data_IF_255192376893
#
_entry.id   IF_255192376893
#
_cell.length_a   1.000
_cell.length_b   1.000
_cell.length_c   1.000
_cell.angle_alpha   90.00
_cell.angle_beta   90.00
_cell.angle_gamma   90.00
#
_symmetry.space_group_name_H-M   'P 1'
#
loop_
_entity.id
_entity.type
_entity.pdbx_description
1 polymer ?
#
# COMPACT_ATOMS: atom_id res chain seq x y z
N UNK A 1 -25.37 7.29 -9.80
CA UNK A 1 -25.94 8.38 -9.18
C UNK A 1 -25.71 8.36 -7.91
N UNK A 2 -25.83 9.55 -7.56
CA UNK A 2 -25.52 10.24 -5.54
C UNK A 2 -26.64 10.48 -5.26
N UNK A 3 -27.18 9.84 -4.40
CA UNK A 3 -28.55 9.96 -3.45
C UNK A 3 -27.64 10.57 -2.19
N UNK A 4 -28.38 11.90 -1.57
CA UNK A 4 -27.79 12.49 -0.64
C UNK A 4 -29.05 12.85 0.12
N UNK A 5 -29.89 12.96 -0.50
CA UNK A 5 -31.52 13.42 0.21
C UNK A 5 -32.35 12.04 0.85
N UNK A 6 -32.61 12.69 2.39
CA UNK A 6 -33.09 11.65 3.01
C UNK A 6 -34.02 10.80 2.49
N UNK A 7 -35.06 11.38 1.71
CA UNK A 7 -36.14 10.39 0.92
C UNK A 7 -35.78 9.48 0.36
N UNK A 8 -34.56 9.54 -0.35
CA UNK A 8 -34.35 8.92 -1.56
C UNK A 8 -33.21 7.42 -1.07
N UNK A 9 -32.55 7.92 0.01
CA UNK A 9 -31.39 7.21 0.80
C UNK A 9 -32.83 6.30 2.18
N UNK A 10 -33.85 6.61 2.35
CA UNK A 10 -34.75 5.65 3.45
C UNK A 10 -34.59 4.49 2.62
N UNK A 11 -34.77 3.90 1.49
CA UNK A 11 -35.01 2.62 1.46
C UNK A 11 -33.42 1.57 1.51
N UNK A 12 -32.71 2.35 1.54
CA UNK A 12 -31.73 1.95 2.01
C UNK A 12 -31.49 1.66 3.62
N UNK A 13 -32.54 2.06 4.28
CA UNK A 13 -32.28 2.11 5.94
C UNK A 13 -30.93 2.91 6.56
N UNK A 14 -30.61 2.68 8.17
CA UNK A 14 -29.79 3.28 8.73
C UNK A 14 -28.29 3.41 7.96
N UNK A 15 -27.94 2.36 6.95
CA UNK A 15 -27.03 2.56 6.04
C UNK A 15 -26.94 3.49 5.20
N UNK A 16 -27.93 4.45 5.18
CA UNK A 16 -28.26 5.20 4.23
C UNK A 16 -28.02 6.84 4.48
N UNK A 17 -27.74 6.85 5.81
CA UNK A 17 -27.84 8.04 6.49
C UNK A 17 -26.61 9.05 5.94
N UNK A 18 -25.68 8.54 5.76
CA UNK A 18 -24.45 9.51 4.84
C UNK A 18 -24.50 9.51 3.62
N UNK A 19 -26.08 9.20 2.95
CA UNK A 19 -25.86 9.28 1.53
C UNK A 19 -25.71 7.62 0.76
N UNK A 20 -26.29 7.66 -0.48
CA UNK A 20 -25.73 6.29 -1.56
C UNK A 20 -25.83 6.70 -2.66
N UNK A 21 -24.72 5.63 -3.33
CA UNK A 21 -23.71 5.69 -4.10
C UNK A 21 -24.24 4.47 -5.07
N UNK A 22 -25.21 4.87 -5.82
CA UNK A 22 -25.72 4.20 -6.87
C UNK A 22 -25.05 4.06 -8.05
N UNK A 23 -23.89 2.73 -8.17
CA UNK A 23 -23.66 2.16 -9.68
C UNK A 23 -24.30 1.08 -10.41
N UNK A 24 -24.56 2.21 -11.51
CA UNK A 24 -25.27 0.89 -12.35
C UNK A 24 -24.32 0.64 -13.51
N UNK A 25 -24.12 -0.61 -13.68
CA UNK A 25 -23.27 -0.90 -14.49
C UNK A 25 -23.71 -1.29 -16.13
N UNK A 26 -22.89 -1.08 -17.22
CA UNK A 26 -23.25 -1.48 -18.42
C UNK A 26 -23.79 -2.19 -18.50
N UNK A 27 -24.83 -2.34 -19.22
CA UNK A 27 -25.90 -3.84 -19.77
C UNK A 27 -24.92 -4.25 -20.57
N UNK A 28 -25.35 -5.98 -20.88
CA UNK A 28 -24.88 -6.29 -22.43
C UNK A 28 -26.01 -5.74 -23.51
N UNK A 29 -25.69 -5.44 -24.92
CA UNK A 29 -26.27 -4.84 -25.40
C UNK A 29 -26.51 -5.65 -26.68
N UNK A 30 -27.37 -5.76 -27.37
CA UNK A 30 -27.37 -6.21 -28.80
C UNK A 30 -26.75 -5.53 -29.54
N UNK A 31 -26.20 -6.28 -31.13
CA UNK A 31 -25.19 -5.37 -31.78
C UNK A 31 -24.38 -6.62 -32.19
N UNK A 32 -23.43 -6.62 -33.09
CA UNK A 32 -21.94 -7.15 -33.41
C UNK A 32 -20.73 -7.18 -32.00
N UNK A 33 -20.16 -8.25 -32.55
CA UNK A 33 -19.15 -7.82 -31.04
C UNK A 33 -17.94 -6.76 -30.98
N UNK A 34 -17.84 -6.77 -30.17
CA UNK A 34 -17.18 -5.53 -29.62
C UNK A 34 -16.01 -6.05 -28.62
N UNK A 35 -14.37 -5.69 -28.95
CA UNK A 35 -13.77 -6.16 -28.35
C UNK A 35 -12.80 -4.97 -27.90
N UNK A 36 -13.05 -4.12 -26.77
CA UNK A 36 -12.30 -3.65 -25.65
C UNK A 36 -11.45 -3.34 -25.08
N UNK A 37 -10.23 -3.06 -24.92
CA UNK A 37 -8.83 -2.73 -24.10
C UNK A 37 -8.56 -1.25 -23.94
N UNK A 38 -8.26 -1.37 -22.23
CA UNK A 38 -8.04 0.00 -21.44
C UNK A 38 -7.23 -0.55 -20.69
N UNK A 39 -5.95 0.00 -20.52
CA UNK A 39 -4.62 -0.24 -20.04
C UNK A 39 -3.74 1.49 -19.22
N UNK A 40 -3.53 1.28 -18.14
CA UNK A 40 -3.57 2.07 -17.21
C UNK A 40 -1.92 1.86 -16.60
N UNK A 41 -0.89 2.80 -16.92
CA UNK A 41 0.42 2.57 -15.92
C UNK A 41 0.15 3.79 -15.24
N UNK A 42 1.19 3.83 -14.17
CA UNK A 42 1.40 4.79 -12.75
C UNK A 42 2.31 4.27 -12.08
N UNK A 43 2.67 5.44 -11.68
CA UNK A 43 4.43 5.09 -10.90
C UNK A 43 3.97 6.28 -9.88
N UNK A 44 4.72 5.75 -8.81
CA UNK A 44 4.50 6.25 -7.26
C UNK A 44 6.17 6.32 -6.88
N UNK A 45 6.03 7.46 -5.69
CA UNK A 45 7.29 7.70 -5.47
C UNK A 45 6.96 8.53 -3.67
N UNK A 46 7.82 8.31 -3.19
CA UNK A 46 7.68 9.35 -1.62
C UNK A 46 7.83 10.42 -1.91
N UNK A 47 6.67 11.03 -2.01
CA UNK A 47 6.96 12.97 -1.89
C UNK A 47 7.94 13.87 -1.36
N UNK A 48 7.96 13.14 0.06
CA UNK A 48 8.89 13.83 0.82
C UNK A 48 9.12 12.69 2.49
N UNK A 49 10.75 12.44 2.31
CA UNK A 49 11.46 11.91 3.83
C UNK A 49 11.08 12.79 4.49
N UNK A 50 11.23 12.09 5.88
CA UNK A 50 11.20 12.76 7.31
C UNK A 50 13.28 13.61 7.41
N UNK A 51 13.58 14.18 8.08
CA UNK A 51 14.44 14.51 8.21
C UNK A 51 14.95 13.83 9.47
N UNK A 52 15.85 12.67 9.51
CA UNK A 52 16.25 12.07 10.62
C UNK A 52 17.53 12.54 10.87
N UNK A 53 18.17 12.56 11.99
CA UNK A 53 19.75 12.26 12.99
C UNK A 53 20.29 12.07 11.61
N UNK A 54 21.68 12.32 11.28
CA UNK A 54 22.67 11.74 10.71
C UNK A 54 23.37 11.35 12.37
N UNK A 55 24.45 10.24 11.98
CA UNK A 55 25.27 9.57 12.86
C UNK A 55 26.27 9.93 14.05
N UNK A 56 26.52 11.43 13.73
CA UNK A 56 26.94 12.34 14.28
C UNK A 56 26.11 13.17 15.80
N UNK A 57 24.80 13.47 14.87
CA UNK A 57 23.88 14.03 16.01
C UNK A 57 22.96 12.90 16.39
N UNK A 58 22.72 12.20 16.14
CA UNK A 58 22.27 10.89 16.65
C UNK A 58 23.36 9.90 17.82
N UNK A 59 24.39 10.00 17.82
CA UNK A 59 25.48 9.82 18.75
C UNK A 59 25.50 11.13 19.80
N UNK A 60 26.01 12.19 19.24
CA UNK A 60 25.42 13.72 20.13
C UNK A 60 24.30 13.85 21.40
N UNK A 61 22.69 13.58 20.76
CA UNK A 61 21.66 13.18 21.32
C UNK A 61 21.83 11.93 22.68
N UNK A 62 22.11 10.80 22.11
CA UNK A 62 22.39 9.90 23.18
C UNK A 62 23.52 9.98 23.99
N UNK A 63 24.37 10.77 23.96
CA UNK A 63 25.57 11.44 24.61
C UNK A 63 24.74 12.17 25.76
N UNK A 64 23.98 13.35 25.32
CA UNK A 64 23.37 14.02 26.23
C UNK A 64 22.11 14.07 27.13
N UNK A 65 21.49 12.76 26.49
CA UNK A 65 20.59 11.74 26.88
C UNK A 65 20.92 11.07 28.09
N UNK A 66 22.31 10.84 27.95
CA UNK A 66 22.61 9.75 29.26
C UNK A 66 23.44 10.65 29.97
N UNK A 67 24.09 12.09 29.49
CA UNK A 67 24.43 12.98 30.74
C UNK A 67 23.38 13.91 31.88
N UNK A 68 22.11 14.12 31.36
CA UNK A 68 20.96 14.40 31.77
C UNK A 68 20.45 13.18 32.82
N UNK A 69 21.00 11.99 32.28
CA UNK A 69 19.94 11.06 33.52
C UNK A 69 21.22 10.88 34.32
N UNK A 70 22.10 11.04 34.37
CA UNK A 70 23.03 10.92 35.02
C UNK A 70 24.03 9.60 35.17
N UNK A 71 25.70 9.40 35.63
CA UNK A 71 26.71 8.14 35.68
C UNK A 71 25.92 7.03 35.66
N UNK A 72 25.11 7.18 36.84
CA UNK A 72 24.25 5.88 37.59
C UNK A 72 23.14 5.50 37.05
N UNK A 73 22.38 6.50 35.80
CA UNK A 73 21.71 6.11 35.00
C UNK A 73 21.55 4.61 34.23
N UNK A 74 20.65 3.63 33.97
CA UNK A 74 21.01 2.65 32.69
C UNK A 74 21.29 3.16 31.51
N UNK A 75 21.48 4.48 31.16
CA UNK A 75 21.39 5.12 29.67
C UNK A 75 23.17 5.22 29.79
N UNK A 76 23.52 5.63 30.96
CA UNK A 76 25.48 5.44 30.52
C UNK A 76 25.96 4.92 30.29
N UNK A 77 26.11 3.42 31.00
CA UNK A 77 26.70 1.98 30.63
C UNK A 77 26.49 1.46 29.45
N UNK A 78 24.90 1.61 28.97
CA UNK A 78 24.78 1.37 27.50
C UNK A 78 25.89 2.45 26.41
N UNK A 79 25.53 3.63 26.74
CA UNK A 79 26.13 4.61 25.81
C UNK A 79 27.65 4.58 25.46
N UNK A 80 28.53 4.22 26.96
CA UNK A 80 29.58 3.83 26.94
C UNK A 80 30.46 2.28 25.90
N UNK A 81 29.39 1.70 25.90
CA UNK A 81 29.25 0.13 25.66
C UNK A 81 29.03 0.07 24.27
N UNK A 82 28.24 0.95 23.29
CA UNK A 82 28.10 1.28 21.96
C UNK A 82 28.73 2.13 21.45
N UNK A 83 28.88 3.36 22.09
CA UNK A 83 29.49 4.69 21.21
C UNK A 83 30.81 4.85 21.58
N UNK A 84 31.77 3.82 22.79
CA UNK A 84 32.64 4.46 23.06
C UNK A 84 32.72 5.74 24.55
N UNK A 85 34.00 6.01 24.49
CA UNK A 85 34.28 7.23 25.34
C UNK A 85 33.64 9.16 24.97
N UNK A 86 33.24 9.64 25.34
CA UNK A 86 33.06 10.94 25.55
C UNK A 86 33.78 11.64 24.43
N UNK A 87 35.15 11.43 24.74
CA UNK A 87 36.13 12.33 24.39
C UNK A 87 36.98 11.89 22.45
N UNK A 88 36.33 10.57 22.41
CA UNK A 88 36.78 9.97 20.73
C UNK A 88 35.04 10.34 20.41
N UNK A 89 34.16 11.21 20.42
CA UNK A 89 33.09 11.40 19.98
C UNK A 89 33.27 12.11 18.45
N UNK A 90 34.04 12.90 18.05
CA UNK A 90 34.31 13.07 16.53
C UNK A 90 34.45 12.66 15.79
N UNK A 91 35.12 11.35 16.06
CA UNK A 91 35.40 9.85 15.10
C UNK A 91 33.19 9.90 14.14
N UNK A 92 32.70 10.17 14.82
CA UNK A 92 31.43 9.69 14.46
C UNK A 92 30.98 11.20 13.28
N UNK A 93 31.32 12.21 13.22
CA UNK A 93 31.53 13.46 11.99
C UNK A 93 31.87 12.29 10.76
N UNK A 94 32.92 11.48 10.76
CA UNK A 94 33.68 10.66 9.73
C UNK A 94 32.94 9.45 9.44
N UNK A 95 32.15 9.10 10.04
CA UNK A 95 31.04 7.92 9.90
C UNK A 95 30.15 7.86 8.94
N UNK A 96 30.14 6.98 8.03
CA UNK A 96 28.66 7.17 7.43
C UNK A 96 27.37 6.87 8.16
N UNK A 97 26.52 7.49 7.61
CA UNK A 97 24.98 7.74 8.29
C UNK A 97 24.22 6.69 7.35
N UNK A 98 23.61 5.55 7.93
CA UNK A 98 22.42 4.73 7.35
C UNK A 98 20.86 5.05 7.38
N UNK A 99 20.53 5.66 5.79
CA UNK A 99 19.28 5.58 6.25
C UNK A 99 18.45 4.55 5.54
N UNK A 100 17.86 4.39 6.58
CA UNK A 100 16.44 3.29 7.00
C UNK A 100 15.46 3.23 6.05
N UNK A 101 15.27 4.80 5.80
CA UNK A 101 14.10 5.36 5.18
C UNK A 101 13.78 4.93 3.46
N UNK A 102 15.70 4.88 3.45
CA UNK A 102 16.02 4.74 1.81
C UNK A 102 15.70 3.38 1.28
N UNK A 103 16.56 2.79 2.54
CA UNK A 103 15.81 0.77 2.30
C UNK A 103 14.62 0.64 2.16
N UNK A 104 13.89 0.94 3.11
CA UNK A 104 11.92 0.87 3.32
C UNK A 104 11.63 1.80 2.21
N UNK A 105 11.43 3.02 0.86
CA UNK A 105 11.11 3.71 0.90
C UNK A 105 11.83 3.82 -0.29
N UNK A 106 12.81 3.26 -0.66
CA UNK A 106 13.57 3.86 -1.89
C UNK A 106 13.11 3.27 -3.11
N UNK A 107 12.11 2.04 -3.33
CA UNK A 107 11.36 1.81 -4.57
C UNK A 107 11.00 2.61 -4.69
N UNK A 108 10.52 2.67 -6.10
CA UNK A 108 9.90 3.53 -7.16
C UNK A 108 8.77 2.87 -8.12
N UNK A 109 7.68 2.03 -7.47
CA UNK A 109 7.01 1.02 -8.12
C UNK A 109 6.31 1.61 -9.02
N UNK A 110 6.58 0.57 -10.02
CA UNK A 110 5.51 0.85 -11.34
C UNK A 110 4.14 0.02 -11.18
N UNK A 111 3.26 0.09 -11.36
CA UNK A 111 1.39 0.16 -10.77
C UNK A 111 0.33 0.13 -12.16
N UNK A 112 0.23 -1.13 -12.42
CA UNK A 112 -0.56 -1.32 -13.73
C UNK A 112 -2.04 -1.38 -13.81
N UNK A 113 -2.86 -1.16 -14.45
CA UNK A 113 -4.25 -1.80 -14.45
C UNK A 113 -4.68 -2.41 -15.78
N UNK A 114 -5.05 -3.72 -16.51
CA UNK A 114 -5.31 -3.58 -17.59
C UNK A 114 -6.75 -4.12 -17.48
N UNK A 115 -7.64 -3.96 -18.73
CA UNK A 115 -8.82 -4.44 -18.87
C UNK A 115 -8.84 -4.46 -20.05
N UNK A 116 -9.72 -6.20 -20.26
CA UNK A 116 -10.24 -6.55 -21.56
C UNK A 116 -11.97 -6.55 -21.52
N UNK A 117 -12.82 -5.63 -22.34
CA UNK A 117 -13.92 -6.14 -22.48
C UNK A 117 -14.26 -6.76 -24.20
N UNK A 118 -15.36 -7.62 -23.88
CA UNK A 118 -15.96 -8.29 -24.68
C UNK A 118 -17.32 -8.04 -24.31
N UNK A 119 -18.10 -7.66 -25.36
CA UNK A 119 -19.64 -7.78 -25.23
C UNK A 119 -20.04 -7.78 -27.08
N UNK A 120 -21.73 -7.99 -26.62
CA UNK A 120 -22.52 -7.81 -27.92
C UNK A 120 -23.83 -9.20 -27.88
N UNK A 121 -24.15 -9.55 -28.82
CA UNK A 121 -25.00 -10.48 -28.67
C UNK A 121 -26.47 -10.18 -29.85
N UNK A 122 -27.49 -10.79 -29.45
CA UNK A 122 -28.85 -11.08 -30.40
C UNK A 122 -29.76 -10.61 -29.48
N UNK A 123 -31.08 -10.09 -30.25
CA UNK A 123 -32.37 -10.35 -29.63
C UNK A 123 -32.76 -11.17 -28.45
N UNK A 124 -32.12 -12.29 -28.64
CA UNK A 124 -32.46 -14.04 -27.24
C UNK A 124 -31.12 -13.92 -26.66
N UNK A 125 -29.90 -13.06 -26.96
CA UNK A 125 -28.48 -13.94 -25.99
C UNK A 125 -27.59 -12.43 -26.36
N UNK A 126 -27.46 -11.89 -25.03
CA UNK A 126 -27.14 -10.54 -24.74
C UNK A 126 -25.92 -10.80 -24.18
N UNK A 127 -24.30 -10.82 -24.11
CA UNK A 127 -23.55 -10.69 -23.14
C UNK A 127 -22.55 -9.67 -22.97
N UNK A 128 -22.01 -9.79 -22.04
CA UNK A 128 -21.09 -8.90 -21.69
C UNK A 128 -19.72 -9.13 -20.60
N UNK A 129 -18.37 -9.56 -21.09
CA UNK A 129 -17.17 -10.10 -20.22
C UNK A 129 -16.59 -8.89 -20.01
N UNK A 130 -15.92 -8.77 -18.94
CA UNK A 130 -15.19 -8.13 -18.68
C UNK A 130 -13.49 -8.97 -17.61
N UNK A 131 -12.56 -8.56 -18.19
CA UNK A 131 -11.07 -9.13 -17.17
C UNK A 131 -10.41 -8.28 -16.70
N UNK A 132 -10.25 -7.41 -15.59
CA UNK A 132 -9.20 -6.65 -15.17
C UNK A 132 -8.23 -7.40 -14.54
N UNK A 133 -7.07 -7.03 -14.73
CA UNK A 133 -6.14 -7.22 -13.98
C UNK A 133 -4.88 -6.01 -13.43
N UNK A 134 -5.17 -5.84 -12.78
CA UNK A 134 -4.61 -5.05 -11.36
C UNK A 134 -3.34 -5.45 -10.61
N UNK A 135 -2.22 -4.19 -10.41
CA UNK A 135 -1.07 -4.67 -9.57
C UNK A 135 -0.37 -3.23 -9.29
N UNK A 136 -0.80 -2.96 -7.54
CA UNK A 136 -1.04 -2.00 -7.31
C UNK A 136 0.47 -2.35 -6.25
N UNK A 137 1.63 -1.98 -6.67
CA UNK A 137 2.85 -1.95 -5.44
C UNK A 137 3.18 -0.95 -4.76
N UNK A 138 3.13 -1.32 -3.19
CA UNK A 138 3.38 0.43 -2.44
C UNK A 138 4.80 0.78 -1.91
N UNK A 139 4.60 1.91 -1.90
CA UNK A 139 6.17 2.52 -1.81
C UNK A 139 6.91 2.12 -0.69
N UNK A 140 6.37 0.69 0.18
CA UNK A 140 7.16 0.39 1.45
C UNK A 140 7.54 -0.96 0.56
N UNK A 141 8.90 -1.62 0.79
CA UNK A 141 9.62 -2.55 -0.06
C UNK A 141 8.82 -3.86 0.08
N UNK A 142 8.48 -4.54 -0.92
CA UNK A 142 7.62 -6.01 -0.30
C UNK A 142 5.77 -5.76 -0.25
N UNK A 143 6.02 -4.62 -0.12
CA UNK A 143 4.00 -4.52 -0.43
C UNK A 143 3.28 -4.55 -1.53
N UNK A 144 2.43 -5.00 -1.74
CA UNK A 144 1.31 -4.39 -3.09
C UNK A 144 0.22 -5.66 -2.97
N UNK A 145 -0.84 -5.16 -4.06
CA UNK A 145 -1.67 -6.19 -4.01
C UNK A 145 -1.86 -6.29 -5.52
N UNK A 146 -1.44 -7.76 -5.61
CA UNK A 146 -2.54 -8.44 -7.34
C UNK A 146 -3.71 -8.54 -7.05
N UNK A 147 -4.94 -7.89 -8.47
CA UNK A 147 -6.12 -8.23 -8.04
C UNK A 147 -6.33 -8.39 -9.67
N UNK A 148 -6.96 -9.88 -10.17
CA UNK A 148 -7.47 -10.46 -11.27
C UNK A 148 -9.10 -10.44 -11.16
N UNK A 149 -10.08 -9.69 -11.90
CA UNK A 149 -11.83 -9.49 -11.96
C UNK A 149 -11.98 -10.40 -12.93
N UNK A 150 -12.91 -11.11 -12.89
CA UNK A 150 -13.52 -11.44 -14.28
C UNK A 150 -14.75 -11.39 -13.87
N UNK A 151 -15.79 -10.39 -14.40
CA UNK A 151 -16.75 -10.20 -14.44
C UNK A 151 -18.06 -10.76 -15.95
N UNK A 152 -18.80 -11.75 -15.40
CA UNK A 152 -19.73 -11.88 -17.11
C UNK A 152 -21.10 -11.69 -16.78
N UNK A 153 -21.57 -11.03 -17.40
CA UNK A 153 -22.93 -11.17 -18.01
C UNK A 153 -23.33 -11.79 -19.04
N UNK A 154 -24.92 -12.36 -18.54
CA UNK A 154 -25.78 -12.95 -19.78
C UNK A 154 -27.21 -12.71 -19.44
N UNK A 155 -27.68 -12.21 -20.69
CA UNK A 155 -29.33 -11.80 -20.48
C UNK A 155 -29.95 -13.08 -21.89
N UNK A 156 -30.44 -13.86 -21.39
CA UNK A 156 -31.05 -14.73 -22.12
C UNK A 156 -32.23 -14.93 -22.00
N UNK A 157 -33.17 -14.95 -23.11
CA UNK A 157 -34.61 -14.66 -23.11
C UNK A 157 -34.76 -16.36 -23.97
N UNK A 158 -35.21 -16.76 -23.32
CA UNK A 158 -35.50 -18.23 -22.72
C UNK A 158 -37.10 -18.53 -23.49
N UNK A 159 -38.24 -17.27 -23.42
CA UNK A 159 -39.49 -17.40 -24.38
C UNK A 159 -39.87 -15.71 -23.90
N UNK A 160 -40.88 -15.12 -24.66
CA UNK A 160 -41.48 -13.84 -24.79
C UNK A 160 -41.84 -13.22 -23.47
N UNK A 161 -41.91 -14.60 -22.27
CA UNK A 161 -42.53 -14.12 -20.70
C UNK A 161 -41.22 -14.29 -19.49
N UNK A 162 -40.21 -15.06 -20.93
CA UNK A 162 -39.66 -15.23 -19.45
C UNK A 162 -37.58 -15.19 -20.15
N UNK A 163 -36.59 -14.31 -19.06
CA UNK A 163 -35.62 -14.02 -19.25
C UNK A 163 -34.65 -14.41 -18.43
N UNK A 164 -33.59 -14.70 -18.44
CA UNK A 164 -32.66 -15.37 -17.63
C UNK A 164 -31.51 -14.26 -17.53
N UNK A 165 -30.79 -14.02 -16.79
CA UNK A 165 -29.69 -12.73 -16.40
C UNK A 165 -29.26 -13.67 -15.56
N UNK A 166 -28.22 -14.01 -15.72
CA UNK A 166 -26.70 -14.49 -15.12
C UNK A 166 -25.70 -13.24 -15.10
N UNK A 167 -25.53 -13.15 -13.77
CA UNK A 167 -24.12 -12.38 -13.34
C UNK A 167 -22.77 -12.43 -12.55
N UNK A 168 -22.37 -13.37 -13.32
CA UNK A 168 -21.07 -14.14 -11.96
C UNK A 168 -20.22 -13.20 -12.26
N UNK A 169 -19.14 -13.16 -11.07
CA UNK A 169 -18.35 -12.44 -10.47
C UNK A 169 -17.29 -13.23 -9.89
N UNK A 170 -16.25 -13.31 -10.45
CA UNK A 170 -14.97 -14.13 -9.67
C UNK A 170 -13.85 -12.73 -9.37
N UNK A 171 -13.65 -12.91 -8.30
CA UNK A 171 -12.30 -12.35 -7.76
C UNK A 171 -11.11 -12.82 -7.18
N UNK A 172 -9.84 -13.04 -7.82
CA UNK A 172 -8.60 -13.62 -7.25
C UNK A 172 -7.93 -12.00 -6.63
N UNK A 173 -7.58 -12.16 -5.33
CA UNK A 173 -6.53 -11.23 -4.73
C UNK A 173 -5.46 -12.02 -4.06
N UNK A 174 -4.49 -11.01 -4.18
CA UNK A 174 -3.14 -11.84 -3.51
C UNK A 174 -2.57 -10.41 -2.84
N UNK A 175 -2.67 -10.34 -1.85
CA UNK A 175 -2.09 -9.54 -1.19
C UNK A 175 -0.59 -10.21 -0.58
N UNK A 176 0.62 -8.36 -0.58
CA UNK A 176 2.42 -8.96 -0.92
C UNK A 176 2.67 -7.87 0.57
N UNK A 177 3.52 -8.19 1.19
CA UNK A 177 3.92 -7.57 2.71
C UNK A 177 3.41 -7.70 3.44
N UNK A 178 3.77 -6.22 4.38
CA UNK A 178 3.29 -5.84 5.85
C UNK A 178 2.15 -4.98 5.72
N UNK A 179 1.02 -6.11 5.09
CA UNK A 179 0.11 -5.80 5.06
C UNK A 179 -1.31 -6.77 5.87
N UNK A 180 -0.95 -6.13 6.72
CA UNK A 180 -2.31 -6.13 8.31
C UNK A 180 -1.19 -6.77 9.81
N UNK A 181 -1.40 -5.98 10.70
CA UNK A 181 -1.18 -6.16 12.31
C UNK A 181 0.51 -7.03 12.08
N UNK A 182 1.08 -7.38 11.40
CA UNK A 182 2.20 -8.03 11.43
C UNK A 182 3.75 -7.55 11.19
N UNK A 183 3.66 -6.22 10.66
CA UNK A 183 5.01 -5.52 11.00
C UNK A 183 4.90 -5.09 12.14
N UNK A 184 5.95 -6.28 13.34
CA UNK A 184 6.02 -5.95 14.87
C UNK A 184 5.17 -4.61 15.60
N UNK A 185 5.11 -4.58 16.54
CA UNK A 185 4.25 -3.30 16.97
C UNK A 185 4.16 -2.45 16.97
N UNK A 186 5.20 -1.91 16.12
CA UNK A 186 6.05 -0.48 15.64
C UNK A 186 5.84 -0.26 14.44
N UNK A 187 5.74 -1.10 13.34
CA UNK A 187 5.86 -0.56 11.95
C UNK A 187 6.89 -0.21 11.64
N UNK A 188 6.60 0.96 10.26
CA UNK A 188 7.68 2.08 9.65
C UNK A 188 7.72 2.98 10.79
N UNK A 189 7.11 3.33 12.13
CA UNK A 189 7.66 3.93 13.16
C UNK A 189 9.03 3.51 13.41
N UNK A 190 9.13 2.02 13.51
CA UNK A 190 9.93 1.48 14.54
C UNK A 190 11.52 1.73 13.22
N UNK A 191 11.43 1.70 12.16
CA UNK A 191 12.63 2.07 11.47
C UNK A 191 13.02 2.88 11.45
N UNK A 192 12.03 4.30 11.23
CA UNK A 192 12.48 5.71 11.94
C UNK A 192 13.36 5.61 12.93
N UNK A 193 12.58 5.05 14.13
CA UNK A 193 13.59 5.38 14.93
C UNK A 193 14.88 4.16 15.26
N UNK A 194 15.07 3.40 14.26
CA UNK A 194 16.43 2.36 14.44
C UNK A 194 17.53 3.14 13.93
N UNK A 195 18.75 2.94 14.59
CA UNK A 195 19.61 3.73 14.82
C UNK A 195 20.19 4.08 13.28
N UNK A 196 20.80 4.87 12.99
CA UNK A 196 21.71 5.56 11.83
C UNK A 196 23.00 4.82 11.79
N UNK A 197 23.53 4.19 13.09
CA UNK A 197 25.22 3.55 13.41
C UNK A 197 24.94 2.64 13.82
N UNK A 198 25.75 1.56 14.47
CA UNK A 198 25.77 0.49 15.60
C UNK A 198 27.03 1.17 16.11
N UNK A 199 27.73 1.68 16.00
CA UNK A 199 28.74 3.09 16.71
C UNK A 199 30.45 2.01 15.99
N UNK A 200 31.19 1.99 17.27
CA UNK A 200 32.39 1.97 17.16
C UNK A 200 32.33 -0.18 16.71
N UNK A 201 31.69 -1.17 16.69
CA UNK A 201 31.11 -1.99 16.78
C UNK A 201 30.50 -2.58 15.48
N UNK A 202 30.62 -1.61 14.53
CA UNK A 202 30.55 -2.16 13.04
C UNK A 202 31.39 -2.75 11.99
N UNK A 203 32.29 -2.01 12.50
CA UNK A 203 33.99 -2.47 12.26
C UNK A 203 34.09 -4.04 12.83
N UNK A 204 33.87 -4.26 13.76
CA UNK A 204 34.98 -5.59 14.65
C UNK A 204 33.81 -6.84 13.95
N UNK A 205 33.04 -6.39 13.32
CA UNK A 205 32.23 -8.22 12.72
C UNK A 205 32.75 -8.21 10.84
N UNK A 206 33.37 -7.72 10.30
CA UNK A 206 33.75 -7.99 8.90
C UNK A 206 34.89 -8.28 8.66
N UNK A 207 36.34 -8.70 9.47
CA UNK A 207 37.30 -9.63 9.57
C UNK A 207 36.76 -11.42 10.09
#
# INVERSE_FOLDING_TARGET
>A
DVLKDASLTAIYGAKGGNGVVVVTTKAAKEGKITVGFNGRLSVASVSKKLDLLNTAQFVDYQYDRAAANGTRSSWAKPFRYNFGNPADMDIYHTLPTHDWQDEILGETPINYSANVTVGGGTDKLKFNMSLTQTEDKGIIMGSGVRRTNLNIKFDVKLSDKLTLKINPKFTYRRDEGAGGNNIGSGGIIDVLKYRPTNGLREFAHWD
#
